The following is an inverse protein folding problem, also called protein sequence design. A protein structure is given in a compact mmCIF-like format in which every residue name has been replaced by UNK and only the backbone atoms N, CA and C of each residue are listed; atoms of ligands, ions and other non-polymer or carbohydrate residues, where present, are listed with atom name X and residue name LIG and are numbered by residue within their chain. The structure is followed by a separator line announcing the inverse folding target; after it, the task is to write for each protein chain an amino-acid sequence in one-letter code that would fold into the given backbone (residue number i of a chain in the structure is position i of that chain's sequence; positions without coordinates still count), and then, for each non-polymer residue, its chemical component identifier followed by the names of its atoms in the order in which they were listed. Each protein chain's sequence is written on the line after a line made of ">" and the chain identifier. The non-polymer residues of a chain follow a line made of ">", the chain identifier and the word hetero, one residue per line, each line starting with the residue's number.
data_IF_654155380341
#
_entry.id   IF_654155380341
#
_cell.length_a   1.000
_cell.length_b   1.000
_cell.length_c   1.000
_cell.angle_alpha   90.00
_cell.angle_beta   90.00
_cell.angle_gamma   90.00
#
_symmetry.space_group_name_H-M   'P 1'
#
loop_
_entity.id
_entity.type
_entity.pdbx_description
1 polymer ?
#
# COMPACT_ATOMS: atom_id res chain seq x y z
N UNK A 1 -27.27 1.28 11.62
CA UNK A 1 -26.65 1.08 10.32
C UNK A 1 -25.64 0.34 10.29
N UNK A 2 -25.37 -0.58 9.19
CA UNK A 2 -24.67 -1.83 9.05
C UNK A 2 -23.11 -1.02 8.80
N UNK A 3 -22.13 -1.09 10.08
CA UNK A 3 -20.52 -0.67 10.10
C UNK A 3 -19.82 -1.48 8.89
N UNK A 4 -19.52 -0.44 8.18
CA UNK A 4 -18.65 -1.07 7.06
C UNK A 4 -17.01 -0.92 7.60
N UNK A 5 -16.74 -1.64 7.55
CA UNK A 5 -14.91 -2.07 8.33
C UNK A 5 -14.42 -2.62 7.49
N UNK A 6 -12.77 -2.60 6.76
CA UNK A 6 -11.89 -2.77 6.30
C UNK A 6 -10.86 -3.32 7.31
N UNK A 7 -10.43 -4.49 7.27
CA UNK A 7 -9.03 -5.03 7.30
C UNK A 7 -7.65 -4.39 6.90
N UNK A 8 -6.73 -3.68 7.32
CA UNK A 8 -5.64 -3.47 6.75
C UNK A 8 -4.62 -4.24 7.46
N UNK A 9 -4.11 -4.97 6.77
CA UNK A 9 -2.83 -6.53 7.15
C UNK A 9 -1.58 -5.40 6.42
N UNK A 10 -0.65 -5.70 7.08
CA UNK A 10 1.19 -4.72 6.87
C UNK A 10 0.58 -3.24 6.85
N UNK A 11 -0.16 -2.93 7.96
CA UNK A 11 -0.40 -1.11 7.99
C UNK A 11 0.56 -0.30 7.75
N UNK A 12 1.86 -0.54 8.41
CA UNK A 12 2.97 0.42 8.42
C UNK A 12 2.20 1.04 9.34
N UNK A 13 2.45 2.87 9.43
CA UNK A 13 1.48 3.52 9.79
C UNK A 13 -0.03 4.12 9.49
N UNK A 14 -0.45 3.37 8.60
CA UNK A 14 -1.67 3.59 8.32
C UNK A 14 -1.99 4.68 6.94
N UNK A 15 -1.23 4.32 5.81
CA UNK A 15 -1.55 5.37 4.58
C UNK A 15 -2.15 4.61 3.96
N UNK A 16 -2.49 3.47 3.80
CA UNK A 16 -3.69 2.82 3.08
C UNK A 16 -5.09 3.30 4.18
N UNK A 17 -4.91 2.84 5.44
CA UNK A 17 -5.71 3.06 6.12
C UNK A 17 -6.47 4.49 6.43
N UNK A 18 -5.96 5.31 6.30
CA UNK A 18 -6.43 6.56 6.08
C UNK A 18 -7.16 6.97 4.75
N UNK A 19 -7.18 6.36 3.75
CA UNK A 19 -7.52 6.39 2.51
C UNK A 19 -9.33 5.80 2.44
N UNK A 20 -9.08 4.46 2.86
CA UNK A 20 -10.37 3.53 3.35
C UNK A 20 -11.27 4.64 4.23
N UNK A 21 -10.50 5.07 5.81
CA UNK A 21 -11.66 6.05 6.36
C UNK A 21 -12.06 7.26 5.66
N UNK A 22 -11.45 8.12 4.79
CA UNK A 22 -11.82 8.96 3.91
C UNK A 22 -13.09 8.62 2.96
N UNK A 23 -13.36 6.92 2.68
CA UNK A 23 -14.00 6.72 2.05
C UNK A 23 -15.16 6.32 2.78
N UNK A 24 -15.29 6.74 4.31
CA UNK A 24 -15.99 5.96 4.85
C UNK A 24 -16.16 4.61 5.87
N UNK A 25 -14.67 4.02 5.54
CA UNK A 25 -14.94 2.88 6.61
C UNK A 25 -14.01 3.07 7.82
N UNK A 26 -14.77 2.52 8.66
CA UNK A 26 -13.99 1.69 10.10
C UNK A 26 -12.97 1.23 9.84
N UNK A 27 -11.47 1.08 10.11
CA UNK A 27 -10.59 0.67 9.76
C UNK A 27 -9.56 -0.03 11.24
N UNK A 28 -9.46 -1.36 10.71
CA UNK A 28 -8.63 -2.03 12.08
C UNK A 28 -7.21 -2.13 10.83
N UNK A 29 -6.33 -2.08 11.29
CA UNK A 29 -4.74 -2.74 11.19
C UNK A 29 -4.33 -3.59 11.97
N UNK A 30 -3.08 -3.91 11.33
CA UNK A 30 -2.11 -5.22 11.88
C UNK A 30 -1.19 -5.16 11.16
N UNK A 31 0.12 -4.58 11.89
CA UNK A 31 1.69 -4.86 11.57
C UNK A 31 2.45 -5.35 12.78
N UNK A 32 3.16 -6.48 12.14
CA UNK A 32 4.22 -6.90 13.39
C UNK A 32 4.94 -6.15 14.06
N UNK A 33 5.79 -4.69 13.59
CA UNK A 33 6.31 -3.66 13.64
C UNK A 33 5.58 -2.88 14.61
N UNK A 34 6.15 -2.40 15.78
CA UNK A 34 5.06 -1.61 16.76
C UNK A 34 5.09 -0.38 16.27
N UNK A 35 3.63 0.14 15.73
CA UNK A 35 3.50 1.31 15.29
C UNK A 35 2.66 2.45 15.92
N UNK A 36 2.91 2.87 16.81
CA UNK A 36 2.47 4.15 18.10
C UNK A 36 1.73 4.90 17.41
N UNK A 37 2.28 5.50 15.58
CA UNK A 37 1.62 6.54 15.06
C UNK A 37 0.40 5.96 14.21
N UNK A 38 0.12 4.70 14.03
CA UNK A 38 -1.08 4.13 13.77
C UNK A 38 -2.49 4.86 14.17
N UNK A 39 -2.95 5.35 12.98
CA UNK A 39 -4.54 6.19 13.69
C UNK A 39 -5.41 5.62 14.24
N UNK A 40 -5.46 4.53 13.98
CA UNK A 40 -7.08 3.71 14.28
C UNK A 40 -6.95 2.57 15.25
N UNK A 41 -7.87 1.84 14.93
CA UNK A 41 -7.57 0.47 16.14
C UNK A 41 -7.10 -0.32 15.28
N UNK A 42 -6.15 -0.64 16.37
CA UNK A 42 -4.34 -1.84 15.98
C UNK A 42 -4.51 -2.85 16.43
N UNK A 43 -4.10 -4.16 15.80
CA UNK A 43 -3.55 -5.02 16.33
C UNK A 43 -2.14 -5.05 16.09
N UNK A 44 -0.99 -5.44 16.71
CA UNK A 44 0.53 -5.93 17.03
C UNK A 44 0.43 -7.04 16.63
N UNK A 45 1.06 -7.87 15.62
CA UNK A 45 1.19 -9.61 15.54
C UNK A 45 1.60 -9.47 13.72
N UNK A 46 2.01 -10.80 13.71
CA UNK A 46 2.27 -11.72 12.13
C UNK A 46 0.84 -11.27 11.26
N UNK A 47 0.94 -10.92 10.57
CA UNK A 47 -0.50 -10.66 9.83
C UNK A 47 -1.03 -11.98 9.30
N UNK A 48 -0.22 -13.09 8.74
CA UNK A 48 -0.75 -14.13 8.21
C UNK A 48 -1.85 -14.94 9.47
N UNK A 49 -0.82 -15.34 10.33
CA UNK A 49 -1.45 -15.73 12.06
C UNK A 49 -2.77 -14.76 12.15
N UNK A 50 -2.86 -13.48 12.43
CA UNK A 50 -3.56 -12.40 12.94
C UNK A 50 -5.10 -13.21 11.94
N UNK A 51 -4.59 -12.91 10.46
CA UNK A 51 -5.80 -12.88 9.25
C UNK A 51 -6.68 -14.79 9.60
N UNK A 52 -5.45 -15.96 10.02
CA UNK A 52 -5.81 -16.90 9.92
C UNK A 52 -6.68 -17.05 11.46
N UNK A 53 -6.38 -16.72 12.38
CA UNK A 53 -7.31 -16.40 13.25
C UNK A 53 -8.60 -16.12 13.54
N UNK A 54 -8.45 -14.74 12.63
CA UNK A 54 -9.92 -14.07 12.54
C UNK A 54 -11.15 -14.99 11.33
N UNK A 55 -10.43 -16.36 10.47
CA UNK A 55 -10.95 -16.81 9.78
C UNK A 55 -11.45 -18.05 10.33
N UNK A 56 -10.31 -18.50 11.42
CA UNK A 56 -10.96 -19.71 12.69
C UNK A 56 -11.96 -19.77 13.60
N UNK A 57 -12.01 -18.38 14.05
CA UNK A 57 -13.11 -17.55 14.90
C UNK A 57 -14.32 -17.16 14.31
N UNK A 58 -14.43 -16.67 12.99
CA UNK A 58 -15.51 -16.35 12.55
C UNK A 58 -15.36 -14.59 12.75
N UNK A 59 -14.60 -14.05 13.08
CA UNK A 59 -14.56 -12.75 12.91
C UNK A 59 -14.30 -12.10 12.19
N UNK A 60 -13.43 -12.74 11.02
CA UNK A 60 -13.67 -12.12 9.98
C UNK A 60 -15.13 -11.53 8.99
N UNK A 61 -16.18 -12.05 9.20
CA UNK A 61 -17.17 -11.57 8.95
C UNK A 61 -17.56 -9.78 9.45
N UNK A 62 -17.16 -9.41 10.31
CA UNK A 62 -16.85 -8.30 10.55
C UNK A 62 -16.39 -7.14 9.74
N UNK A 63 -16.07 -7.88 8.71
CA UNK A 63 -15.04 -6.86 7.35
C UNK A 63 -15.83 -7.17 6.08
N UNK A 64 -16.07 -5.99 5.53
CA UNK A 64 -16.39 -6.01 4.18
C UNK A 64 -15.10 -6.06 3.29
N UNK A 65 -14.30 -5.65 3.53
CA UNK A 65 -13.27 -5.50 2.35
C UNK A 65 -12.01 -5.64 3.38
N UNK A 66 -10.91 -6.95 2.61
CA UNK A 66 -9.47 -6.77 3.14
C UNK A 66 -8.31 -5.76 2.48
N UNK A 67 -7.45 -4.81 3.13
CA UNK A 67 -6.34 -5.00 2.07
C UNK A 67 -5.23 -5.28 2.74
N UNK A 68 -4.14 -5.47 1.74
CA UNK A 68 -2.89 -6.18 2.07
C UNK A 68 -1.70 -5.52 1.49
N UNK A 69 -0.67 -5.40 1.72
CA UNK A 69 0.48 -4.83 0.86
C UNK A 69 1.56 -5.46 1.67
N UNK A 70 1.70 -6.46 1.29
CA UNK A 70 2.49 -7.33 1.87
C UNK A 70 4.09 -7.02 1.57
N UNK A 71 5.19 -6.72 2.81
CA UNK A 71 6.43 -6.17 2.17
C UNK A 71 7.20 -6.53 0.83
N UNK A 72 7.56 -5.68 0.20
CA UNK A 72 7.98 -5.92 -1.13
C UNK A 72 9.80 -6.03 -1.28
N UNK A 73 10.48 -7.03 -1.24
CA UNK A 73 11.74 -7.50 -1.47
C UNK A 73 12.17 -7.02 -2.41
N UNK A 74 11.92 -6.22 -3.06
CA UNK A 74 12.51 -5.84 -4.57
C UNK A 74 13.65 -4.32 -3.66
N UNK A 75 13.78 -3.85 -2.20
CA UNK A 75 14.18 -3.04 -1.67
C UNK A 75 15.70 -3.19 -2.10
N UNK A 76 16.18 -4.64 -2.97
CA UNK A 76 17.93 -4.80 -3.16
C UNK A 76 18.04 -5.07 -4.88
N UNK A 77 17.02 -4.04 -5.67
CA UNK A 77 17.64 -3.92 -7.09
C UNK A 77 19.00 -3.37 -7.35
N UNK A 78 19.00 -2.73 -6.41
CA UNK A 78 20.43 -1.45 -5.98
C UNK A 78 21.33 -2.56 -5.52
N UNK A 79 21.15 -3.11 -4.63
CA UNK A 79 21.63 -3.74 -3.58
C UNK A 79 21.91 -5.34 -4.01
N UNK A 80 21.20 -5.96 -5.01
CA UNK A 80 22.07 -7.26 -5.72
C UNK A 80 23.17 -7.52 -6.66
N UNK A 81 23.64 -6.09 -6.77
CA UNK A 81 24.90 -6.12 -7.71
C UNK A 81 26.24 -6.21 -6.20
N UNK A 82 25.63 -5.58 -5.22
CA UNK A 82 26.81 -5.41 -4.19
C UNK A 82 26.40 -6.48 -2.87
N UNK A 83 25.57 -7.44 -3.21
CA UNK A 83 24.95 -8.34 -1.80
C UNK A 83 25.35 -9.86 -2.49
N UNK A 84 25.15 -9.60 -3.46
CA UNK A 84 25.71 -10.85 -4.26
C UNK A 84 27.56 -11.16 -4.29
N UNK A 85 28.11 -9.96 -4.50
CA UNK A 85 29.46 -9.90 -4.46
C UNK A 85 30.05 -10.25 -2.97
N UNK A 86 29.20 -9.89 -1.95
CA UNK A 86 29.47 -10.41 -0.45
C UNK A 86 28.60 -11.51 0.13
N UNK A 87 27.77 -12.26 -0.49
CA UNK A 87 27.10 -13.35 0.52
C UNK A 87 26.05 -13.18 1.08
N UNK A 88 25.69 -11.98 1.31
CA UNK A 88 24.44 -11.41 1.43
C UNK A 88 22.84 -11.48 1.39
N UNK A 89 22.85 -12.69 1.00
CA UNK A 89 21.68 -13.30 0.19
C UNK A 89 20.78 -14.12 0.84
N UNK A 90 19.97 -12.84 2.29
CA UNK A 90 18.89 -14.08 3.06
C UNK A 90 18.17 -14.61 2.66
N UNK A 91 17.61 -15.90 2.82
CA UNK A 91 16.64 -16.76 2.20
C UNK A 91 15.36 -15.78 1.80
N UNK A 92 14.29 -15.56 0.79
CA UNK A 92 13.57 -14.84 0.41
C UNK A 92 12.25 -15.44 0.62
N UNK A 93 11.27 -14.76 1.74
CA UNK A 93 9.85 -15.20 1.28
C UNK A 93 8.88 -14.37 1.19
N UNK A 94 8.33 -15.16 -0.12
CA UNK A 94 7.25 -14.21 -0.55
C UNK A 94 6.11 -14.32 -0.15
N UNK A 95 5.78 -13.05 0.44
CA UNK A 95 4.62 -13.03 1.22
C UNK A 95 3.03 -12.90 0.33
N UNK A 96 3.26 -12.68 -1.36
CA UNK A 96 2.26 -12.57 -1.49
C UNK A 96 1.27 -13.68 -1.80
N UNK A 97 1.73 -14.81 -2.11
CA UNK A 97 1.40 -15.98 -2.69
C UNK A 97 0.70 -16.70 -0.80
N UNK A 98 1.20 -16.60 0.18
CA UNK A 98 0.64 -17.08 1.47
C UNK A 98 -0.45 -16.26 1.84
N UNK A 99 -0.66 -14.75 1.71
CA UNK A 99 -1.62 -13.66 1.20
C UNK A 99 -2.45 -13.89 1.02
N UNK A 100 -2.40 -13.88 -0.76
CA UNK A 100 -3.53 -14.44 -1.45
C UNK A 100 -4.24 -15.82 -0.70
N UNK A 101 -3.34 -16.74 -0.40
CA UNK A 101 -4.57 -18.40 0.25
C UNK A 101 -5.30 -17.75 0.92
N UNK A 102 -4.87 -17.28 2.21
CA UNK A 102 -5.61 -16.85 3.04
C UNK A 102 -6.91 -15.89 2.96
N UNK A 103 -6.65 -14.75 1.68
CA UNK A 103 -7.55 -13.74 1.37
C UNK A 103 -8.36 -14.61 0.82
N UNK A 104 -8.43 -15.33 -0.13
CA UNK A 104 -9.05 -16.50 -0.92
C UNK A 104 -9.99 -16.84 -0.17
N UNK A 105 -9.56 -17.66 1.12
CA UNK A 105 -10.20 -18.17 2.01
C UNK A 105 -10.88 -17.56 2.95
N UNK A 106 -10.83 -16.28 3.73
CA UNK A 106 -11.90 -15.53 3.71
C UNK A 106 -13.19 -15.58 3.28
N UNK A 107 -13.41 -15.64 1.41
CA UNK A 107 -14.56 -14.97 0.80
C UNK A 107 -14.97 -13.97 0.79
N UNK A 108 -14.17 -12.65 1.22
CA UNK A 108 -14.01 -11.31 1.43
C UNK A 108 -13.61 -11.07 0.39
N UNK A 109 -14.54 -9.80 -0.31
CA UNK A 109 -13.62 -9.01 -1.47
C UNK A 109 -12.39 -8.69 -1.00
N UNK A 110 -11.42 -8.30 -1.92
CA UNK A 110 -9.83 -8.06 -0.63
C UNK A 110 -9.14 -6.96 -2.18
N UNK A 111 -7.99 -6.52 -1.13
CA UNK A 111 -7.09 -5.86 -2.40
C UNK A 111 -5.46 -6.14 -2.17
N UNK A 112 -4.93 -6.47 -2.87
CA UNK A 112 -3.17 -6.98 -2.44
C UNK A 112 -2.76 -5.86 -3.02
N UNK A 113 -2.14 -4.63 -2.46
CA UNK A 113 -0.86 -3.88 -3.09
C UNK A 113 0.09 -4.79 -3.25
N UNK A 114 1.18 -3.94 -4.48
CA UNK A 114 2.62 -4.66 -4.81
C UNK A 114 3.28 -3.03 -5.60
N UNK A 115 4.06 -2.20 -5.04
CA UNK A 115 5.17 -1.45 -5.83
C UNK A 115 5.56 -2.19 -7.36
N UNK A 116 5.98 -1.63 -8.45
CA UNK A 116 6.01 -1.79 -9.22
C UNK A 116 7.39 -2.79 -9.24
N UNK A 117 7.42 -4.05 -9.52
CA UNK A 117 8.49 -4.62 -9.31
C UNK A 117 7.95 -6.17 -10.06
N UNK A 118 8.75 -7.22 -9.42
CA UNK A 118 8.46 -8.50 -9.92
C UNK A 118 7.18 -9.76 -9.27
N UNK A 119 7.20 -8.90 -8.03
CA UNK A 119 5.71 -9.81 -7.26
C UNK A 119 4.70 -9.97 -8.49
N UNK A 120 4.23 -11.54 -7.58
CA UNK A 120 3.57 -12.15 -8.60
C UNK A 120 2.11 -11.44 -8.22
N UNK A 121 1.48 -10.53 -9.25
CA UNK A 121 0.25 -10.00 -8.90
C UNK A 121 -0.91 -9.43 -10.14
N UNK A 122 -1.99 -9.34 -9.99
CA UNK A 122 -2.51 -8.99 -11.35
C UNK A 122 -2.33 -7.87 -10.59
N UNK A 123 -2.38 -6.86 -11.93
CA UNK A 123 -2.73 -5.15 -12.15
C UNK A 123 -3.68 -5.35 -13.02
N UNK A 124 -4.89 -5.43 -11.67
CA UNK A 124 -6.38 -5.32 -12.45
C UNK A 124 -6.51 -3.43 -12.19
N UNK A 125 -6.14 -2.80 -10.90
CA UNK A 125 -5.82 -1.12 -11.03
C UNK A 125 -4.76 -0.47 -10.99
N UNK A 126 -3.80 0.19 -11.72
CA UNK A 126 -2.83 0.89 -11.21
C UNK A 126 -2.84 2.24 -10.92
N UNK A 127 -2.35 2.60 -10.02
CA UNK A 127 -2.54 3.90 -9.77
C UNK A 127 -0.84 4.75 -9.44
N UNK A 128 -1.35 5.93 -9.90
CA UNK A 128 -0.24 6.64 -10.04
C UNK A 128 -0.39 8.47 -8.86
N UNK A 129 0.29 9.12 -7.97
CA UNK A 129 0.42 10.07 -7.72
C UNK A 129 -0.47 11.17 -8.78
N UNK A 130 0.32 10.87 -9.91
CA UNK A 130 -0.37 12.13 -10.89
C UNK A 130 -1.78 12.18 -11.28
N UNK A 131 -2.51 11.41 -10.67
CA UNK A 131 -3.99 10.98 -11.06
C UNK A 131 -4.96 11.63 -9.93
N UNK A 132 -4.03 12.00 -8.95
CA UNK A 132 -4.87 12.66 -7.64
C UNK A 132 -3.95 13.81 -7.35
N UNK A 133 -3.06 14.79 -8.51
CA UNK A 133 -3.10 15.99 -8.23
C UNK A 133 -1.60 15.94 -6.96
N UNK A 134 -0.69 14.78 -6.82
CA UNK A 134 -0.46 14.89 -5.80
C UNK A 134 1.58 15.37 -6.19
N UNK A 135 1.95 15.22 -5.06
CA UNK A 135 3.47 15.84 -5.27
C UNK A 135 4.64 14.46 -5.61
N UNK A 136 3.96 13.15 -5.69
CA UNK A 136 4.58 12.30 -5.52
C UNK A 136 4.55 11.87 -6.52
N UNK A 137 5.84 11.02 -7.83
CA UNK A 137 5.50 9.70 -9.03
C UNK A 137 5.42 8.04 -8.29
N UNK A 138 4.71 8.26 -7.23
CA UNK A 138 4.18 6.83 -7.28
C UNK A 138 3.60 5.92 -7.46
N UNK A 139 3.97 4.93 -8.25
CA UNK A 139 3.18 3.75 -9.23
C UNK A 139 3.09 2.64 -8.40
N UNK A 140 1.90 2.11 -8.06
CA UNK A 140 1.36 1.16 -7.26
C UNK A 140 0.54 -0.01 -7.95
N UNK A 141 0.41 -1.06 -7.89
CA UNK A 141 -0.61 -1.93 -8.73
C UNK A 141 -0.92 -2.60 -7.81
N UNK A 142 -2.51 -2.83 -7.74
CA UNK A 142 -3.39 -3.54 -6.81
C UNK A 142 -4.38 -4.52 -7.71
N UNK A 143 -3.98 -5.86 -7.42
CA UNK A 143 -5.10 -7.12 -7.33
C UNK A 143 -6.02 -7.06 -6.29
N UNK A 144 -7.17 -7.00 -7.47
CA UNK A 144 -8.72 -7.21 -6.86
C UNK A 144 -9.12 -8.69 -6.84
N UNK A 145 -9.55 -8.87 -5.29
CA UNK A 145 -10.27 -10.57 -5.59
C UNK A 145 -11.84 -10.34 -4.88
N UNK A 146 -12.30 -11.33 -5.73
CA UNK A 146 -14.17 -11.40 -5.68
C UNK A 146 -14.58 -9.56 -5.68
N UNK A 147 -14.37 -8.55 -6.30
CA UNK A 147 -14.78 -7.62 -6.92
C UNK A 147 -13.68 -6.90 -8.36
N UNK A 148 -14.25 -6.00 -8.79
CA UNK A 148 -13.67 -5.58 -10.40
C UNK A 148 -13.94 -3.82 -10.08
N UNK A 149 -13.42 -3.39 -11.05
CA UNK A 149 -14.18 -1.87 -11.36
C UNK A 149 -12.63 -1.48 -12.19
N UNK A 150 -13.57 -0.45 -13.31
CA UNK A 150 -12.72 0.21 -13.96
C UNK A 150 -11.29 0.90 -13.89
N UNK A 151 -10.27 0.55 -14.40
CA UNK A 151 -9.14 1.32 -14.06
C UNK A 151 -9.50 2.93 -14.53
N UNK A 152 -8.83 4.03 -13.27
CA UNK A 152 -9.09 5.28 -13.78
C UNK A 152 -8.11 5.52 -14.71
N UNK A 153 -8.31 6.12 -15.95
CA UNK A 153 -7.02 7.42 -16.87
C UNK A 153 -6.37 7.59 -16.54
N UNK A 154 -4.84 7.35 -17.15
CA UNK A 154 -3.70 7.77 -16.21
C UNK A 154 -3.04 8.88 -17.08
N UNK A 155 -3.47 10.55 -16.47
CA UNK A 155 -2.74 11.76 -17.46
C UNK A 155 -1.28 11.70 -17.58
N UNK A 156 -0.90 12.27 -18.52
CA UNK A 156 0.88 12.55 -18.81
C UNK A 156 0.83 13.41 -17.46
N UNK A 157 2.49 12.88 -16.98
CA UNK A 157 3.18 13.87 -15.71
C UNK A 157 3.67 15.01 -16.14
N UNK A 158 3.23 15.90 -15.34
CA UNK A 158 3.09 17.36 -15.64
C UNK A 158 4.81 17.83 -15.16
N UNK A 159 5.81 16.70 -15.02
CA UNK A 159 6.90 17.47 -15.14
C UNK A 159 8.30 16.19 -14.70
N UNK A 160 9.00 16.86 -14.10
CA UNK A 160 10.01 15.61 -13.36
C UNK A 160 9.95 15.51 -11.97
N UNK A 161 10.60 14.39 -11.49
CA UNK A 161 11.21 14.35 -10.05
C UNK A 161 12.11 15.29 -9.96
N UNK A 162 12.02 16.41 -9.17
CA UNK A 162 13.42 17.08 -8.26
C UNK A 162 14.57 15.71 -7.61
N UNK A 163 15.53 16.32 -8.67
CA UNK A 163 17.32 15.75 -8.13
C UNK A 163 17.42 15.18 -9.29
N UNK A 164 18.88 14.55 -8.19
CA UNK A 164 19.79 14.06 -9.47
C UNK A 164 19.41 12.60 -9.61
N UNK A 165 19.90 12.10 -10.64
CA UNK A 165 19.35 10.95 -11.62
C UNK A 165 20.55 10.94 -12.48
N UNK A 166 21.38 9.61 -12.35
CA UNK A 166 22.70 9.91 -13.91
C UNK A 166 23.17 10.98 -13.97
N UNK A 167 23.54 11.42 -13.01
CA UNK A 167 24.65 12.96 -13.48
C UNK A 167 23.71 13.80 -13.61
N UNK A 168 22.38 14.24 -14.05
CA UNK A 168 21.84 15.12 -14.08
C UNK A 168 21.42 15.99 -12.93
N UNK A 169 20.95 16.85 -12.78
CA UNK A 169 19.91 17.49 -12.06
C UNK A 169 18.87 17.94 -12.78
N UNK A 170 17.31 17.51 -11.98
CA UNK A 170 16.23 18.09 -12.76
C UNK A 170 15.14 18.57 -11.14
N UNK A 171 14.92 19.55 -11.95
CA UNK A 171 13.68 20.19 -11.29
C UNK A 171 12.48 20.00 -11.63
N UNK A 172 11.26 20.12 -10.65
CA UNK A 172 9.77 19.75 -10.94
C UNK A 172 8.85 19.62 -9.88
N UNK A 173 7.22 19.60 -10.24
CA UNK A 173 6.50 19.72 -8.83
C UNK A 173 6.57 18.39 -8.09
N UNK A 174 7.53 17.29 -8.52
CA UNK A 174 7.31 15.96 -7.94
C UNK A 174 8.94 15.85 -7.02
N UNK A 175 8.62 15.43 -5.57
CA UNK A 175 9.66 15.15 -5.06
C UNK A 175 9.74 13.20 -4.90
N UNK A 176 11.20 12.85 -4.57
CA UNK A 176 10.99 11.57 -4.44
C UNK A 176 10.95 11.07 -2.68
N UNK A 177 10.38 10.69 -2.40
CA UNK A 177 9.81 10.11 -1.32
C UNK A 177 10.48 8.65 -1.05
N UNK A 178 11.46 8.47 -1.11
CA UNK A 178 12.71 7.17 -1.31
C UNK A 178 13.94 8.36 -0.88
N UNK A 179 14.63 7.24 -0.27
CA UNK A 179 15.95 7.21 0.06
C UNK A 179 17.00 8.27 0.62
N UNK A 180 18.24 8.62 0.52
CA UNK A 180 18.70 9.76 1.64
C UNK A 180 19.50 10.77 0.95
N UNK A 181 20.16 10.94 -0.71
CA UNK A 181 20.98 11.64 -1.08
C UNK A 181 20.56 12.14 -2.21
N UNK A 182 21.13 13.52 -2.84
CA UNK A 182 21.20 13.74 -4.11
C UNK A 182 19.41 14.22 -4.58
N UNK A 183 19.15 14.98 -3.22
CA UNK A 183 17.97 16.09 -3.80
C UNK A 183 16.54 15.71 -3.28
N UNK A 184 16.28 14.22 -2.58
CA UNK A 184 15.51 13.61 -1.95
C UNK A 184 14.66 14.77 -1.23
N UNK A 185 13.60 13.92 -1.11
CA UNK A 185 12.70 14.48 0.16
C UNK A 185 13.27 14.99 1.57
N UNK A 186 12.79 15.97 1.91
CA UNK A 186 12.80 15.66 3.41
C UNK A 186 11.64 15.51 4.27
N UNK A 187 11.22 15.08 5.48
CA UNK A 187 10.03 14.35 5.88
C UNK A 187 8.86 15.46 5.87
N UNK A 188 8.86 16.75 5.89
CA UNK A 188 7.94 17.48 5.85
C UNK A 188 7.60 17.63 4.16
N UNK A 189 8.44 17.28 3.08
CA UNK A 189 7.85 16.89 1.98
C UNK A 189 7.13 16.13 1.57
N UNK A 190 7.81 14.92 2.33
CA UNK A 190 6.87 13.63 2.11
C UNK A 190 5.58 13.99 2.43
N UNK A 191 5.34 14.40 3.71
CA UNK A 191 4.23 14.44 4.47
C UNK A 191 2.99 15.01 3.27
N UNK A 192 3.70 16.59 3.05
CA UNK A 192 2.94 17.35 2.23
C UNK A 192 2.46 16.60 0.46
N UNK A 193 3.56 16.33 0.29
CA UNK A 193 3.33 15.37 -1.45
C UNK A 193 2.54 14.42 -1.03
N UNK A 194 2.68 13.76 0.02
CA UNK A 194 1.56 12.21 0.07
C UNK A 194 -0.22 12.50 1.08
N UNK A 195 0.17 13.39 1.66
CA UNK A 195 -1.02 13.92 2.36
C UNK A 195 -0.54 13.22 3.69
N UNK A 196 0.05 12.91 4.13
CA UNK A 196 0.43 11.70 5.23
C UNK A 196 1.04 12.94 6.60
N UNK A 197 0.24 13.13 7.54
CA UNK A 197 1.02 14.12 8.40
C UNK A 197 1.16 13.62 9.79
N UNK A 198 0.61 12.26 9.94
CA UNK A 198 0.29 11.68 11.64
C UNK A 198 1.52 11.12 11.78
N UNK A 199 2.57 10.84 10.96
CA UNK A 199 4.04 10.48 10.94
C UNK A 199 5.17 11.23 10.79
N UNK A 200 6.24 11.70 11.18
CA UNK A 200 7.39 12.41 10.85
C UNK A 200 8.51 11.19 10.77
N UNK A 201 8.51 9.64 10.97
CA UNK A 201 9.37 9.02 10.73
C UNK A 201 9.47 8.54 9.76
N UNK A 202 10.88 9.19 8.64
CA UNK A 202 10.86 8.76 7.43
C UNK A 202 10.94 7.31 6.77
N UNK A 203 11.04 6.10 7.49
CA UNK A 203 10.80 5.10 7.18
C UNK A 203 9.52 4.67 6.77
N UNK A 204 8.18 4.91 7.55
CA UNK A 204 7.14 4.87 7.33
C UNK A 204 6.41 5.86 6.73
N UNK A 205 7.10 6.80 5.89
CA UNK A 205 6.94 7.59 5.25
C UNK A 205 6.84 6.83 3.44
N UNK A 206 8.30 6.25 3.44
CA UNK A 206 9.30 5.83 2.70
C UNK A 206 8.38 4.52 2.38
N UNK A 207 7.54 3.24 2.88
CA UNK A 207 6.85 2.42 2.66
C UNK A 207 4.84 2.95 2.29
N UNK A 208 4.87 4.10 2.76
CA UNK A 208 3.19 4.28 2.72
C UNK A 208 2.74 4.34 1.89
N UNK A 209 1.38 4.04 1.54
CA UNK A 209 0.64 3.95 0.40
C UNK A 209 -0.10 5.47 0.36
N UNK A 210 0.24 6.70 -0.32
CA UNK A 210 -0.84 8.08 -0.63
C UNK A 210 -2.03 7.26 -0.03
N UNK A 211 -2.53 8.10 0.98
CA UNK A 211 -4.37 8.00 1.21
C UNK A 211 -4.91 7.96 0.30
N UNK A 212 -4.91 8.82 -0.53
CA UNK A 212 -5.60 9.12 -1.94
C UNK A 212 -6.03 8.36 -3.09
N UNK A 213 -5.11 7.00 -3.07
CA UNK A 213 -5.22 5.64 -3.83
C UNK A 213 -6.40 4.71 -3.30
N UNK A 214 -6.07 4.49 -2.05
CA UNK A 214 -7.14 3.44 -1.15
C UNK A 214 -8.64 4.24 -0.86
N UNK A 215 -8.69 5.92 -0.72
CA UNK A 215 -9.53 6.42 -0.70
C UNK A 215 -10.52 6.49 -1.99
N UNK A 216 -10.23 5.99 -3.24
CA UNK A 216 -10.25 5.70 -4.38
C UNK A 216 -11.07 4.38 -4.80
N UNK A 217 -10.45 3.63 -4.60
CA UNK A 217 -10.49 2.22 -4.08
C UNK A 217 -11.54 1.99 -3.33
N UNK A 218 -11.80 2.52 -2.03
CA UNK A 218 -12.84 2.07 -1.08
C UNK A 218 -13.89 3.18 -1.75
N UNK A 219 -13.97 4.01 -2.34
CA UNK A 219 -14.75 4.64 -3.11
C UNK A 219 -15.97 3.84 -4.04
N UNK A 220 -14.38 3.30 -5.03
CA UNK A 220 -15.26 2.53 -6.27
C UNK A 220 -15.68 0.54 -5.42
N UNK A 221 -14.92 0.26 -4.55
CA UNK A 221 -15.69 -0.62 -4.02
C UNK A 221 -16.90 -0.03 -3.66
N UNK A 222 -17.42 0.76 -2.86
CA UNK A 222 -18.72 1.04 -2.39
C UNK A 222 -19.52 1.59 -3.52
N UNK A 223 -19.35 1.96 -4.89
CA UNK A 223 -19.98 1.98 -6.43
C UNK A 223 -20.14 1.03 -7.27
N UNK A 224 -19.34 -0.03 -7.09
CA UNK A 224 -19.34 -1.27 -8.10
C UNK A 224 -20.64 -2.08 -7.54
N UNK A 225 -21.35 -2.45 -8.73
CA UNK A 225 -22.56 -3.54 -8.25
C UNK A 225 -21.78 -4.61 -7.54
N UNK A 226 -21.57 -5.38 -6.32
CA UNK A 226 -20.94 -6.63 -6.21
C UNK A 226 -21.95 -7.06 -6.46
N UNK A 227 -21.78 -8.12 -7.50
CA UNK A 227 -22.90 -9.31 -7.99
C UNK A 227 -22.29 -10.22 -7.16
N UNK A 228 -23.18 -10.65 -6.23
CA UNK A 228 -23.53 -12.43 -5.65
C UNK A 228 -23.67 -13.42 -6.85
N UNK A 229 -23.11 -13.83 -6.98
CA UNK A 229 -22.78 -15.18 -7.71
C UNK A 229 -23.32 -16.53 -6.89
N UNK A 230 -24.35 -16.64 -6.74
CA UNK A 230 -24.96 -17.85 -5.85
C UNK A 230 -24.87 -19.02 -6.57
#
# INVERSE_FOLDING_TARGET
>A
MNVRRVLELYSCSGGAGWGYYLAGFEVDGCDIVDRPRYPFAYYRGDALEYLAHLIVTGEIERYKLVHASPPCQAKNTLTVGTNASQGWGGTHEDLVAPTRELLDATGLPYVIEQPNGQAAIRKDVSLCGEMFGLGVLRHRNFELGCWSTAAPAHPKHRGYVRGHRHGVHREGPYVAAYGNGGGKATVPEMQAAMGITWTDVREELTEAIPPAYTRWLGTAFLTARQEVLV
#
